data_IF_175540163295
#
_entry.id   IF_175540163295
#
_cell.length_a   1.000
_cell.length_b   1.000
_cell.length_c   1.000
_cell.angle_alpha   90.00
_cell.angle_beta   90.00
_cell.angle_gamma   90.00
#
_symmetry.space_group_name_H-M   'P 1'
#
loop_
_entity.id
_entity.type
_entity.pdbx_description
1 polymer ?
#
# COMPACT_ATOMS: atom_id res chain seq x y z
N UNK A 1 -11.67 33.03 -2.30
CA UNK A 1 -10.96 31.79 -2.96
C UNK A 1 -10.37 31.36 -3.74
N UNK A 2 -9.25 31.45 -4.37
CA UNK A 2 -9.03 30.58 -5.75
C UNK A 2 -8.25 30.18 -5.94
N UNK A 3 -7.74 29.25 -5.10
CA UNK A 3 -6.37 28.10 -5.00
C UNK A 3 -7.37 26.95 -5.47
N UNK A 4 -8.31 26.16 -5.55
CA UNK A 4 -8.80 25.34 -5.40
C UNK A 4 -9.32 24.84 -6.60
N UNK A 5 -9.69 25.63 -7.38
CA UNK A 5 -9.83 25.45 -9.03
C UNK A 5 -9.21 24.94 -9.92
N UNK A 6 -7.76 25.03 -9.43
CA UNK A 6 -6.65 24.06 -10.61
C UNK A 6 -6.34 22.70 -10.04
N UNK A 7 -6.92 22.15 -8.77
CA UNK A 7 -6.49 20.77 -8.15
C UNK A 7 -8.26 19.95 -8.66
N UNK A 8 -9.00 20.54 -9.19
CA UNK A 8 -10.33 19.85 -8.90
C UNK A 8 -10.01 18.26 -9.79
N UNK A 9 -9.52 18.50 -11.10
CA UNK A 9 -9.09 17.77 -12.26
C UNK A 9 -8.12 16.46 -12.06
N UNK A 10 -6.96 16.67 -10.82
CA UNK A 10 -6.43 15.61 -10.23
C UNK A 10 -6.59 15.00 -9.48
N UNK A 11 -6.25 13.78 -9.71
CA UNK A 11 -6.53 13.32 -8.47
C UNK A 11 -5.87 13.21 -7.06
N UNK A 12 -6.58 13.93 -6.28
CA UNK A 12 -5.62 14.36 -5.28
C UNK A 12 -5.88 13.06 -4.27
N UNK A 13 -4.18 12.47 -3.70
CA UNK A 13 -4.45 11.33 -2.76
C UNK A 13 -4.72 12.32 -1.72
N UNK A 14 -6.27 11.23 -1.31
CA UNK A 14 -6.63 12.83 0.28
C UNK A 14 -5.74 11.64 1.22
N UNK A 15 -4.72 12.43 1.64
CA UNK A 15 -4.01 12.67 2.81
C UNK A 15 -4.19 12.16 3.95
N UNK A 16 -5.59 12.96 4.20
CA UNK A 16 -6.16 13.13 5.20
C UNK A 16 -7.07 11.81 5.63
N UNK A 17 -7.70 10.87 4.77
CA UNK A 17 -8.54 9.61 4.13
C UNK A 17 -8.11 8.91 5.66
N UNK A 18 -8.96 8.18 6.26
CA UNK A 18 -8.53 7.07 7.22
C UNK A 18 -7.79 6.06 6.29
N UNK A 19 -8.26 5.58 5.13
CA UNK A 19 -7.32 4.74 4.18
C UNK A 19 -6.06 4.98 4.19
N UNK A 20 -6.04 6.03 3.95
CA UNK A 20 -4.35 6.59 3.91
C UNK A 20 -3.34 6.61 5.03
N UNK A 21 -4.08 7.02 5.86
CA UNK A 21 -3.65 7.01 7.29
C UNK A 21 -3.12 5.29 7.85
N UNK A 22 -4.39 4.31 7.95
CA UNK A 22 -4.20 3.04 7.90
C UNK A 22 -2.65 2.60 6.82
N UNK A 23 -2.56 3.15 5.67
CA UNK A 23 -1.66 2.52 4.68
C UNK A 23 -0.11 3.27 5.50
N UNK A 24 -0.18 4.34 5.80
CA UNK A 24 1.25 4.92 6.48
C UNK A 24 1.26 4.00 7.82
N UNK A 25 0.51 4.02 8.64
CA UNK A 25 1.23 2.90 9.18
C UNK A 25 1.46 1.82 9.24
N UNK A 26 0.66 0.99 8.39
CA UNK A 26 1.25 -0.17 8.07
C UNK A 26 2.63 0.18 7.25
N UNK A 27 2.81 0.60 6.64
CA UNK A 27 4.20 0.87 5.76
C UNK A 27 5.10 1.08 6.84
N UNK A 28 5.10 2.04 7.86
CA UNK A 28 5.87 2.42 8.41
C UNK A 28 6.42 1.27 9.02
N UNK A 29 5.55 0.05 9.66
CA UNK A 29 5.61 -0.75 10.54
C UNK A 29 6.16 -2.15 9.86
N UNK A 30 6.22 -1.93 8.61
CA UNK A 30 6.27 -3.26 7.60
C UNK A 30 8.26 -3.06 7.04
N UNK A 31 8.03 -1.38 6.77
CA UNK A 31 9.50 -0.93 6.47
C UNK A 31 10.13 -0.88 7.68
N UNK A 32 10.24 -0.89 8.16
CA UNK A 32 11.35 -0.73 10.23
C UNK A 32 11.53 -2.36 10.15
N UNK A 33 11.21 -3.12 9.69
CA UNK A 33 11.70 -4.83 9.58
C UNK A 33 13.17 -5.14 9.75
N UNK A 34 13.81 -5.30 10.00
CA UNK A 34 15.43 -6.00 9.86
C UNK A 34 15.41 -6.76 8.46
N UNK A 35 14.06 -7.11 8.12
CA UNK A 35 14.20 -7.86 6.99
C UNK A 35 13.48 -7.25 5.80
N UNK A 36 14.69 -7.15 4.50
CA UNK A 36 14.16 -6.49 3.90
C UNK A 36 12.87 -6.80 3.17
N UNK A 37 11.89 -6.03 2.76
CA UNK A 37 10.41 -6.00 2.08
C UNK A 37 10.43 -7.10 0.51
N UNK A 38 11.51 -7.13 -0.07
CA UNK A 38 11.97 -8.29 -0.98
C UNK A 38 11.45 -9.64 -0.59
N UNK A 39 12.30 -9.92 0.32
CA UNK A 39 12.29 -11.54 1.43
C UNK A 39 10.92 -11.98 1.08
N UNK A 40 9.84 -10.87 1.77
CA UNK A 40 8.14 -10.55 1.81
C UNK A 40 7.35 -10.85 0.64
N UNK A 41 7.81 -10.91 -0.75
CA UNK A 41 7.49 -11.16 -2.01
C UNK A 41 7.94 -12.94 -2.04
N UNK A 42 8.97 -13.28 -2.06
CA UNK A 42 9.20 -14.75 -1.89
C UNK A 42 8.32 -15.71 -0.69
N UNK A 43 8.19 -15.11 0.32
CA UNK A 43 7.39 -15.99 1.20
C UNK A 43 5.88 -16.05 0.55
N UNK A 44 5.30 -14.41 -0.24
CA UNK A 44 3.85 -14.40 -0.17
C UNK A 44 3.67 -15.37 -1.33
N UNK A 45 4.84 -15.26 -2.36
CA UNK A 45 4.64 -16.20 -3.88
C UNK A 45 4.73 -17.88 -3.37
N UNK A 46 5.55 -18.33 -2.00
CA UNK A 46 5.47 -19.74 -1.64
C UNK A 46 4.29 -20.03 -0.84
N UNK A 47 3.92 -19.30 0.21
CA UNK A 47 2.43 -19.14 0.35
C UNK A 47 1.63 -19.68 -0.36
N UNK A 48 1.27 -18.64 -1.22
CA UNK A 48 0.84 -18.83 -2.85
C UNK A 48 0.51 -20.12 -3.31
N UNK A 49 1.77 -20.64 -3.37
CA UNK A 49 2.13 -21.84 -4.27
C UNK A 49 1.59 -23.07 -3.45
N UNK A 50 2.16 -22.72 -2.22
CA UNK A 50 1.80 -23.93 -1.18
C UNK A 50 0.51 -24.00 -0.91
N UNK A 51 -0.61 -22.88 -0.46
CA UNK A 51 -2.25 -22.98 -0.39
C UNK A 51 -2.78 -23.12 -1.43
N UNK A 52 -2.36 -23.13 -3.13
CA UNK A 52 -3.26 -23.05 -3.95
C UNK A 52 -3.81 -21.57 -4.60
N UNK A 53 -4.08 -20.60 -3.56
CA UNK A 53 -4.80 -19.57 -3.67
C UNK A 53 -3.45 -18.27 -3.83
N UNK A 54 -4.55 -17.22 -5.17
CA UNK A 54 -3.81 -16.23 -5.63
C UNK A 54 -4.30 -15.18 -4.68
N UNK A 55 -3.39 -14.79 -4.57
CA UNK A 55 -3.90 -13.04 -3.34
C UNK A 55 -3.46 -12.33 -4.50
N UNK A 56 -3.30 -12.36 -5.27
CA UNK A 56 -3.08 -10.78 -6.37
C UNK A 56 -4.34 -11.09 -7.57
N UNK A 57 -5.25 -10.06 -7.34
CA UNK A 57 -5.95 -10.50 -8.27
C UNK A 57 -5.99 -9.48 -9.67
N UNK A 58 -6.13 -10.16 -10.69
CA UNK A 58 -5.76 -9.13 -11.78
C UNK A 58 -7.10 -8.19 -12.11
#
# INVERSE_FOLDING_TARGET
MKKRKIYDDKLQIDYFSDSYLKFEEDFYRYSAMDIPLTFLTDDILREMAISQKNYFIE
#
